data_IF_413268083856
#
_entry.id   IF_413268083856
#
_cell.length_a   1.000
_cell.length_b   1.000
_cell.length_c   1.000
_cell.angle_alpha   90.00
_cell.angle_beta   90.00
_cell.angle_gamma   90.00
#
_symmetry.space_group_name_H-M   'P 1'
#
loop_
_entity.id
_entity.type
_entity.pdbx_description
1 polymer ?
#
# COMPACT_ATOMS: atom_id res chain seq x y z
N UNK A 1 -3.49 3.99 -39.06
CA UNK A 1 -3.42 5.58 -38.36
C UNK A 1 -5.27 5.40 -38.57
N UNK A 2 -5.63 5.83 -37.54
CA UNK A 2 -7.25 6.39 -37.53
C UNK A 2 -7.01 7.00 -38.34
N UNK A 3 -8.40 7.40 -39.30
CA UNK A 3 -8.35 8.07 -39.81
C UNK A 3 -9.50 9.16 -39.50
N UNK A 4 -8.85 10.32 -39.52
CA UNK A 4 -9.75 11.44 -38.97
C UNK A 4 -10.35 12.04 -40.01
N UNK A 5 -11.89 12.68 -39.93
CA UNK A 5 -12.53 13.07 -40.28
C UNK A 5 -12.15 14.08 -41.27
N UNK A 6 -12.02 14.45 -42.78
CA UNK A 6 -11.18 15.31 -42.97
C UNK A 6 -11.21 17.15 -42.83
N UNK A 7 -12.50 16.95 -42.35
CA UNK A 7 -12.68 18.52 -41.80
C UNK A 7 -12.17 18.89 -40.38
N UNK A 8 -11.76 17.69 -39.51
CA UNK A 8 -10.53 17.64 -38.63
C UNK A 8 -9.54 17.81 -38.95
N UNK A 9 -8.58 17.04 -40.01
CA UNK A 9 -7.53 17.13 -40.25
C UNK A 9 -7.38 18.73 -41.09
N UNK A 10 -8.14 19.08 -41.50
CA UNK A 10 -7.93 20.33 -41.96
C UNK A 10 -7.97 21.65 -40.87
N UNK A 11 -8.72 21.51 -39.90
CA UNK A 11 -8.41 22.42 -38.70
C UNK A 11 -7.44 21.86 -37.92
N UNK A 12 -6.54 20.83 -37.94
CA UNK A 12 -5.70 20.66 -37.37
C UNK A 12 -4.19 21.62 -38.21
N UNK A 13 -4.48 21.03 -39.50
CA UNK A 13 -3.39 21.63 -40.33
C UNK A 13 -3.77 23.03 -40.14
N UNK A 14 -4.34 24.00 -40.37
CA UNK A 14 -4.70 25.34 -40.04
C UNK A 14 -4.08 25.29 -38.49
N UNK A 15 -4.57 24.94 -37.35
CA UNK A 15 -3.62 25.36 -36.08
C UNK A 15 -2.16 25.27 -36.06
N UNK A 16 -1.99 23.88 -36.67
CA UNK A 16 -0.17 23.64 -37.23
C UNK A 16 0.71 25.09 -37.76
N UNK A 17 -0.19 25.38 -38.56
CA UNK A 17 -0.12 26.79 -39.66
C UNK A 17 0.10 28.01 -38.51
N UNK A 18 -0.75 28.22 -37.95
CA UNK A 18 -0.74 29.22 -37.18
C UNK A 18 -0.29 29.00 -36.18
N UNK A 19 0.35 28.07 -35.48
CA UNK A 19 1.54 27.87 -34.24
C UNK A 19 2.88 28.52 -34.92
N UNK A 20 2.70 27.55 -36.55
CA UNK A 20 4.22 28.29 -37.09
C UNK A 20 4.80 29.48 -36.76
N UNK A 21 3.39 30.36 -37.57
CA UNK A 21 3.39 31.84 -37.53
C UNK A 21 3.89 32.56 -36.54
N UNK A 22 3.19 32.11 -35.39
CA UNK A 22 3.47 32.55 -34.14
C UNK A 22 5.09 32.71 -33.23
N UNK A 23 6.06 31.60 -33.93
CA UNK A 23 7.44 31.31 -33.84
C UNK A 23 8.41 32.57 -33.66
N UNK A 24 7.94 33.95 -34.42
CA UNK A 24 8.83 34.99 -34.34
C UNK A 24 7.82 36.08 -34.42
N UNK A 25 6.87 36.55 -33.20
CA UNK A 25 6.23 37.42 -32.78
C UNK A 25 7.11 38.98 -32.04
N UNK A 26 7.30 39.69 -32.83
CA UNK A 26 7.52 40.66 -32.25
C UNK A 26 6.80 42.09 -31.77
N UNK A 27 6.58 42.37 -30.57
CA UNK A 27 5.10 43.38 -30.32
C UNK A 27 6.75 44.63 -30.30
N UNK A 28 5.98 46.54 -30.56
CA UNK A 28 7.40 46.94 -29.86
C UNK A 28 5.76 47.91 -30.39
N UNK A 29 4.50 48.50 -31.01
CA UNK A 29 3.89 49.10 -31.13
C UNK A 29 2.40 48.47 -30.65
N UNK A 30 1.90 49.81 -29.92
CA UNK A 30 0.14 49.74 -29.64
C UNK A 30 -0.74 48.77 -30.28
N UNK A 31 -0.20 49.47 -32.05
CA UNK A 31 -1.11 48.55 -33.27
C UNK A 31 -0.59 46.98 -33.08
N UNK A 32 0.42 46.62 -32.63
CA UNK A 32 0.94 45.07 -33.17
C UNK A 32 0.31 44.51 -31.53
N UNK A 33 0.12 44.90 -30.70
CA UNK A 33 -0.69 44.86 -29.32
C UNK A 33 -2.19 43.75 -30.20
N UNK A 34 -2.70 44.76 -30.50
CA UNK A 34 -4.42 44.75 -31.10
C UNK A 34 -4.45 43.73 -32.00
N UNK A 35 -2.96 43.52 -33.26
CA UNK A 35 -3.50 42.65 -33.69
C UNK A 35 -2.84 41.43 -33.42
N UNK A 36 -1.56 40.73 -32.77
CA UNK A 36 -1.56 39.73 -32.21
C UNK A 36 -2.47 39.28 -31.01
N UNK A 37 -2.97 40.17 -30.35
CA UNK A 37 -4.33 40.14 -29.43
C UNK A 37 -5.87 39.80 -30.52
N UNK A 38 -5.97 39.45 -31.90
CA UNK A 38 -6.60 39.38 -32.62
C UNK A 38 -6.21 37.84 -33.21
N UNK A 39 -5.01 36.85 -33.28
CA UNK A 39 -4.45 36.20 -33.79
C UNK A 39 -4.65 35.20 -32.57
N UNK A 40 -4.33 35.48 -31.10
CA UNK A 40 -4.42 34.94 -30.20
C UNK A 40 -6.12 33.97 -29.79
N UNK A 41 -6.61 35.30 -30.04
CA UNK A 41 -8.18 34.70 -29.70
C UNK A 41 -7.88 34.19 -30.87
N UNK A 42 -7.94 33.90 -32.22
CA UNK A 42 -8.44 32.96 -32.96
C UNK A 42 -7.70 31.58 -32.83
N UNK A 43 -6.61 31.37 -32.47
CA UNK A 43 -5.75 30.49 -32.07
C UNK A 43 -6.96 29.08 -30.42
N UNK A 44 -7.14 30.80 -29.95
CA UNK A 44 -7.65 29.77 -28.67
C UNK A 44 -9.06 29.20 -29.42
N UNK A 45 -9.71 29.72 -29.61
CA UNK A 45 -11.11 29.19 -30.46
C UNK A 45 -10.71 27.88 -30.89
N UNK A 46 -9.83 27.96 -32.33
CA UNK A 46 -9.41 26.71 -32.76
C UNK A 46 -8.74 25.41 -32.08
N UNK A 47 -8.57 26.15 -31.14
CA UNK A 47 -8.22 24.73 -29.73
C UNK A 47 -8.76 24.45 -28.79
N UNK A 48 -10.22 25.37 -28.64
CA UNK A 48 -11.33 24.68 -27.98
C UNK A 48 -12.39 24.19 -29.30
N UNK A 49 -12.35 24.46 -30.57
CA UNK A 49 -12.89 23.75 -31.61
C UNK A 49 -12.47 22.12 -31.66
N UNK A 50 -11.01 22.24 -31.60
CA UNK A 50 -10.45 21.16 -31.33
C UNK A 50 -10.55 20.07 -30.28
N UNK A 51 -10.93 20.55 -29.00
CA UNK A 51 -10.56 19.83 -27.96
C UNK A 51 -12.29 19.30 -27.77
N UNK A 52 -13.67 20.19 -28.17
CA UNK A 52 -14.96 19.90 -28.73
C UNK A 52 -14.81 18.34 -29.60
N UNK A 53 -14.44 18.87 -30.87
CA UNK A 53 -14.03 17.58 -32.30
C UNK A 53 -13.48 16.38 -31.41
N UNK A 54 -12.50 16.47 -30.46
CA UNK A 54 -11.91 15.01 -29.75
C UNK A 54 -12.74 14.53 -28.66
N UNK A 55 -13.46 15.31 -28.06
CA UNK A 55 -14.80 14.44 -27.15
C UNK A 55 -15.77 13.77 -27.51
N UNK A 56 -16.09 15.14 -29.03
CA UNK A 56 -17.09 14.11 -29.71
C UNK A 56 -16.77 13.03 -30.23
N UNK A 57 -15.63 12.37 -30.38
CA UNK A 57 -14.76 11.20 -31.04
C UNK A 57 -15.01 10.63 -30.17
N UNK A 58 -14.30 10.90 -29.18
CA UNK A 58 -14.02 10.06 -27.93
C UNK A 58 -15.30 9.23 -26.70
N UNK A 59 -16.32 10.18 -26.71
CA UNK A 59 -17.28 10.18 -26.01
C UNK A 59 -18.23 8.78 -26.14
N UNK A 60 -18.17 8.10 -27.49
CA UNK A 60 -19.10 6.24 -27.30
C UNK A 60 -17.99 5.68 -27.06
N UNK A 61 -16.75 5.81 -27.30
CA UNK A 61 -15.68 5.13 -26.63
C UNK A 61 -15.44 5.20 -25.27
N UNK A 62 -15.57 6.16 -24.92
CA UNK A 62 -15.62 6.09 -23.08
C UNK A 62 -16.94 5.94 -22.65
N UNK A 63 -18.10 6.13 -22.85
CA UNK A 63 -19.10 5.56 -22.91
C UNK A 63 -19.35 4.14 -23.11
N UNK A 64 -18.52 3.20 -23.96
CA UNK A 64 -18.58 1.20 -24.60
C UNK A 64 -17.58 1.19 -23.26
N UNK A 65 -16.27 1.79 -23.01
CA UNK A 65 -15.73 1.32 -22.17
C UNK A 65 -16.05 1.58 -21.01
N UNK A 66 -16.79 2.43 -19.75
CA UNK A 66 -17.75 2.66 -18.75
C UNK A 66 -18.72 1.62 -18.80
N UNK A 67 -19.71 1.46 -19.75
CA UNK A 67 -20.44 -0.07 -19.80
C UNK A 67 -19.87 -1.65 -19.83
N UNK A 68 -19.10 -1.50 -20.60
CA UNK A 68 -18.01 -2.55 -20.40
C UNK A 68 -17.55 -3.13 -18.98
N UNK A 69 -16.46 -2.10 -18.57
CA UNK A 69 -16.71 -1.82 -16.72
C UNK A 69 -17.40 -2.27 -16.28
N UNK A 70 -18.32 -1.53 -16.23
CA UNK A 70 -19.79 -2.05 -15.38
C UNK A 70 -20.22 -3.10 -14.96
N UNK A 71 -20.50 -3.83 -16.54
CA UNK A 71 -20.70 -5.24 -16.12
C UNK A 71 -19.69 -5.89 -15.75
N UNK A 72 -18.50 -5.97 -15.57
CA UNK A 72 -17.32 -6.73 -14.65
C UNK A 72 -17.35 -6.03 -13.39
N UNK A 73 -17.84 -5.09 -12.62
CA UNK A 73 -17.48 -4.59 -11.82
C UNK A 73 -18.31 -5.61 -10.75
N UNK A 74 -19.40 -5.69 -10.99
CA UNK A 74 -20.49 -6.59 -9.79
C UNK A 74 -19.49 -8.09 -9.73
N UNK A 75 -19.07 -8.84 -10.79
CA UNK A 75 -18.64 -10.04 -10.49
C UNK A 75 -17.01 -10.11 -9.67
N UNK A 76 -16.28 -8.82 -9.93
CA UNK A 76 -15.10 -8.24 -9.62
C UNK A 76 -15.01 -8.35 -8.14
N UNK A 77 -16.20 -7.48 -7.55
CA UNK A 77 -16.21 -7.21 -6.19
C UNK A 77 -16.93 -8.41 -5.47
N UNK A 78 -17.13 -9.21 -5.93
CA UNK A 78 -18.03 -10.56 -5.52
C UNK A 78 -16.98 -11.82 -5.57
N UNK A 79 -16.13 -11.59 -6.38
CA UNK A 79 -14.74 -12.39 -6.38
C UNK A 79 -14.20 -12.02 -5.18
N UNK A 80 -13.21 -10.74 -5.33
CA UNK A 80 -12.59 -10.13 -4.13
C UNK A 80 -13.28 -10.22 -2.76
N UNK A 81 -14.62 -10.36 -2.84
CA UNK A 81 -15.53 -10.61 -1.51
C UNK A 81 -15.25 -12.14 -1.06
N UNK A 82 -15.40 -13.18 -2.13
CA UNK A 82 -15.32 -14.73 -1.60
C UNK A 82 -13.51 -14.95 -1.55
N UNK A 83 -12.88 -14.64 -2.28
CA UNK A 83 -11.14 -14.38 -1.64
C UNK A 83 -10.85 -14.31 -0.59
N UNK A 84 -11.80 -12.73 0.44
CA UNK A 84 -11.30 -11.99 1.61
C UNK A 84 -11.84 -13.48 2.26
N UNK A 85 -13.11 -14.17 1.79
CA UNK A 85 -13.88 -14.91 3.02
C UNK A 85 -12.79 -16.37 2.82
N UNK A 86 -12.41 -16.81 1.86
CA UNK A 86 -11.31 -18.01 2.23
C UNK A 86 -10.53 -17.71 3.01
N UNK A 87 -9.49 -16.55 2.60
CA UNK A 87 -8.27 -16.08 3.03
C UNK A 87 -9.16 -16.13 4.27
N UNK A 88 -10.01 -15.57 5.03
CA UNK A 88 -9.97 -15.15 6.43
C UNK A 88 -10.14 -16.19 6.87
N UNK A 89 -10.97 -17.64 6.28
CA UNK A 89 -11.40 -18.74 6.64
C UNK A 89 -9.99 -19.68 7.13
N UNK A 90 -8.99 -19.47 6.28
CA UNK A 90 -7.70 -20.02 6.22
C UNK A 90 -6.85 -19.87 7.42
N UNK A 91 -6.67 -18.83 7.70
CA UNK A 91 -6.13 -18.10 8.66
C UNK A 91 -6.71 -18.49 10.05
N UNK A 92 -7.97 -18.33 10.33
CA UNK A 92 -8.35 -18.59 11.44
C UNK A 92 -8.04 -20.11 11.63
N UNK A 93 -8.37 -21.28 10.81
CA UNK A 93 -7.79 -22.34 10.90
C UNK A 93 -6.44 -23.00 11.36
N UNK A 94 -5.85 -21.90 10.79
CA UNK A 94 -4.28 -22.27 11.14
C UNK A 94 -3.89 -21.44 12.26
N UNK A 95 -4.40 -20.57 12.92
CA UNK A 95 -4.77 -19.99 14.20
C UNK A 95 -4.92 -20.86 14.93
N UNK A 96 -6.43 -21.70 14.77
CA UNK A 96 -6.35 -22.96 15.89
C UNK A 96 -5.87 -24.04 15.96
N UNK A 97 -5.23 -24.34 14.61
CA UNK A 97 -4.11 -25.73 14.58
C UNK A 97 -2.85 -24.93 15.31
N UNK A 98 -2.48 -23.77 15.67
CA UNK A 98 -1.42 -23.59 16.16
C UNK A 98 -2.11 -23.26 18.00
N UNK A 99 -2.64 -22.92 18.05
CA UNK A 99 -3.12 -22.87 19.55
C UNK A 99 -3.12 -23.99 19.75
N UNK A 100 -4.19 -25.33 19.06
CA UNK A 100 -4.38 -26.46 19.65
C UNK A 100 -2.59 -27.44 19.90
N UNK A 101 -1.87 -27.34 18.69
CA UNK A 101 -0.82 -27.55 18.82
C UNK A 101 0.31 -27.02 20.49
N UNK A 102 -0.02 -25.76 20.39
CA UNK A 102 1.05 -25.26 21.90
C UNK A 102 0.25 -26.29 23.17
N UNK A 103 -0.87 -26.28 22.92
CA UNK A 103 -1.86 -26.58 24.07
C UNK A 103 -1.51 -28.37 24.33
N UNK A 104 -1.45 -29.12 22.88
CA UNK A 104 -0.72 -30.22 23.09
C UNK A 104 0.45 -30.32 23.26
N UNK A 105 1.50 -29.82 23.33
CA UNK A 105 2.50 -29.29 23.49
C UNK A 105 2.81 -29.08 24.78
N UNK A 106 2.29 -28.02 25.57
CA UNK A 106 1.95 -28.15 26.82
C UNK A 106 1.87 -29.06 27.60
N UNK A 107 0.78 -30.04 27.34
CA UNK A 107 0.55 -31.18 28.12
C UNK A 107 1.70 -32.51 27.72
N UNK A 108 2.37 -32.64 26.57
CA UNK A 108 3.32 -33.33 26.87
C UNK A 108 4.21 -32.83 27.32
N UNK A 109 4.76 -31.84 27.52
CA UNK A 109 6.04 -31.41 28.41
C UNK A 109 5.80 -31.45 29.55
N UNK A 110 4.51 -31.20 30.67
CA UNK A 110 4.24 -31.56 31.41
C UNK A 110 4.13 -33.12 32.05
N UNK A 111 3.49 -33.75 31.11
CA UNK A 111 4.00 -35.59 30.73
C UNK A 111 5.74 -35.66 30.95
N UNK A 112 6.27 -35.17 30.81
CA UNK A 112 7.38 -35.32 30.27
C UNK A 112 8.09 -35.40 31.56
N UNK A 113 7.64 -34.02 32.03
CA UNK A 113 8.23 -33.50 33.43
C UNK A 113 8.30 -34.09 34.28
N UNK A 114 6.84 -34.74 34.50
CA UNK A 114 6.16 -35.66 35.70
C UNK A 114 7.15 -36.94 35.14
N UNK A 115 7.12 -37.46 34.16
CA UNK A 115 8.13 -38.69 34.11
C UNK A 115 9.23 -38.50 35.05
N UNK A 116 10.04 -37.60 33.95
CA UNK A 116 11.44 -37.15 34.63
C UNK A 116 11.22 -37.28 36.15
N UNK A 117 10.58 -36.55 36.43
CA UNK A 117 10.86 -36.13 38.62
C UNK A 117 10.11 -37.62 38.96
N UNK A 118 9.23 -38.33 38.81
CA UNK A 118 9.03 -39.49 39.39
C UNK A 118 10.52 -40.05 39.34
N UNK A 119 10.85 -40.40 37.79
CA UNK A 119 12.55 -41.29 37.89
C UNK A 119 13.77 -40.65 38.67
N UNK A 120 13.60 -39.51 38.83
CA UNK A 120 14.60 -38.76 40.03
C UNK A 120 14.38 -39.04 41.13
N UNK A 121 13.08 -39.35 41.92
CA UNK A 121 12.61 -39.72 42.94
C UNK A 121 12.99 -41.17 43.38
N UNK A 122 12.54 -41.74 42.12
CA UNK A 122 12.43 -43.85 42.28
C UNK A 122 13.94 -43.74 42.70
N UNK A 123 15.16 -43.19 41.74
CA UNK A 123 16.76 -42.80 42.02
C UNK A 123 17.19 -42.33 43.05
N UNK A 124 16.53 -41.75 43.62
CA UNK A 124 16.87 -40.98 44.84
C UNK A 124 16.51 -41.67 46.23
N UNK A 125 15.48 -42.88 45.92
CA UNK A 125 14.97 -43.73 47.16
C UNK A 125 15.81 -44.96 47.04
N UNK A 126 16.35 -45.53 45.70
CA UNK A 126 17.23 -46.75 45.31
C UNK A 126 19.03 -46.12 45.77
N UNK A 127 19.26 -44.64 46.15
CA UNK A 127 20.16 -44.14 46.75
C UNK A 127 19.94 -44.54 48.10
N UNK A 128 19.38 -43.91 48.99
CA UNK A 128 19.07 -44.16 50.11
C UNK A 128 19.04 -45.51 50.52
N UNK A 129 18.24 -46.65 49.86
CA UNK A 129 18.77 -48.15 50.03
C UNK A 129 19.88 -48.66 49.97
N UNK A 130 21.10 -48.19 49.42
CA UNK A 130 21.96 -48.31 49.33
C UNK A 130 23.29 -47.98 50.27
N UNK A 131 22.70 -46.72 50.57
CA UNK A 131 23.71 -46.12 51.80
C UNK A 131 23.18 -47.19 53.13
N UNK A 132 21.56 -47.68 53.08
CA UNK A 132 21.43 -48.48 54.32
C UNK A 132 21.93 -49.76 54.13
N UNK A 133 22.03 -50.46 53.03
CA UNK A 133 22.72 -51.52 52.67
C UNK A 133 24.38 -51.40 52.97
N UNK A 134 24.86 -50.14 53.48
CA UNK A 134 26.17 -50.04 53.42
C UNK A 134 27.32 -49.99 51.89
N UNK A 135 26.68 -49.89 50.86
CA UNK A 135 27.34 -49.45 49.72
C UNK A 135 27.31 -47.71 49.07
N UNK A 136 28.41 -47.26 49.74
CA UNK A 136 28.21 -45.73 49.37
C UNK A 136 28.67 -45.16 48.05
N UNK A 137 29.22 -46.04 47.34
CA UNK A 137 30.02 -45.76 45.71
C UNK A 137 28.42 -45.90 45.25
N UNK A 138 27.63 -46.97 45.29
CA UNK A 138 26.78 -47.74 44.53
C UNK A 138 25.34 -46.51 44.75
N UNK A 139 25.19 -45.82 45.94
CA UNK A 139 24.79 -44.33 46.33
C UNK A 139 24.65 -43.26 45.53
N UNK A 140 26.01 -43.02 45.40
CA UNK A 140 26.79 -41.88 44.59
C UNK A 140 25.96 -42.16 43.46
N UNK A 141 26.34 -42.93 43.00
CA UNK A 141 25.97 -43.73 41.23
C UNK A 141 24.71 -43.47 40.97
N UNK A 142 23.36 -43.76 42.03
CA UNK A 142 22.44 -43.81 41.71
C UNK A 142 22.02 -41.51 41.87
N UNK A 143 22.42 -41.15 43.10
CA UNK A 143 22.37 -39.84 42.87
C UNK A 143 22.89 -38.96 41.56
N UNK A 144 24.20 -39.41 40.99
CA UNK A 144 24.23 -38.74 39.57
C UNK A 144 23.51 -38.90 38.67
N UNK A 145 22.83 -40.49 38.47
CA UNK A 145 21.67 -40.73 37.42
C UNK A 145 20.40 -39.78 37.62
N UNK A 146 20.40 -39.92 38.90
CA UNK A 146 19.13 -39.02 38.87
C UNK A 146 19.27 -37.57 38.53
N UNK A 147 20.45 -36.81 38.84
CA UNK A 147 20.50 -35.12 38.49
C UNK A 147 20.54 -35.08 37.12
N UNK A 148 21.07 -36.49 36.54
CA UNK A 148 20.87 -36.38 35.18
C UNK A 148 19.76 -36.84 34.46
N UNK A 149 18.75 -36.73 34.46
CA UNK A 149 17.47 -37.02 34.09
C UNK A 149 17.14 -35.97 33.88
N UNK A 150 16.60 -35.43 32.81
CA UNK A 150 16.28 -34.43 31.74
C UNK A 150 14.53 -34.92 30.91
N UNK A 151 13.91 -34.44 31.15
CA UNK A 151 12.84 -34.34 30.13
C UNK A 151 13.11 -34.60 28.59
N UNK A 152 12.28 -35.50 28.09
CA UNK A 152 12.73 -35.84 27.15
C UNK A 152 11.75 -34.46 26.17
N UNK A 153 11.78 -34.16 25.00
CA UNK A 153 11.38 -32.88 24.40
C UNK A 153 10.52 -33.81 23.30
N UNK A 154 8.97 -33.83 23.50
CA UNK A 154 8.02 -34.23 22.37
C UNK A 154 7.72 -33.02 21.57
N UNK A 155 7.96 -33.63 20.48
CA UNK A 155 7.59 -32.42 18.80
C UNK A 155 5.91 -32.63 18.55
N UNK A 156 5.69 -32.06 18.89
CA UNK A 156 4.08 -31.76 17.73
C UNK A 156 4.24 -31.83 16.62
N UNK A 157 4.07 -32.83 15.69
CA UNK A 157 4.29 -32.39 14.08
C UNK A 157 3.55 -31.32 13.59
N UNK A 158 3.98 -30.64 12.46
CA UNK A 158 3.71 -29.53 12.32
C UNK A 158 2.74 -29.98 10.60
N UNK A 159 1.46 -29.72 10.42
CA UNK A 159 0.62 -29.92 9.40
C UNK A 159 1.56 -29.54 8.20
N UNK A 160 1.63 -30.43 7.03
CA UNK A 160 2.27 -29.57 5.41
C UNK A 160 0.89 -28.94 5.31
N UNK A 161 1.38 -27.63 4.56
CA UNK A 161 0.54 -27.02 4.13
C UNK A 161 0.61 -27.11 2.59
N UNK A 162 -0.79 -26.95 2.10
CA UNK A 162 -0.88 -27.31 0.21
C UNK A 162 0.17 -26.32 -0.48
N UNK A 163 0.59 -27.10 -1.36
CA UNK A 163 1.34 -26.28 -2.94
C UNK A 163 0.95 -24.95 -3.27
N UNK A 164 1.25 -24.01 -3.35
CA UNK A 164 0.88 -22.85 -4.04
C UNK A 164 0.06 -21.77 -2.83
N UNK A 165 -0.04 -22.01 -1.65
CA UNK A 165 -0.52 -20.97 -0.74
C UNK A 165 0.88 -20.43 0.20
N UNK A 166 0.93 -19.02 0.69
CA UNK A 166 2.36 -18.18 1.18
C UNK A 166 1.41 -17.53 2.11
N UNK A 167 1.94 -17.29 3.41
CA UNK A 167 1.49 -16.47 4.26
C UNK A 167 2.66 -15.16 4.41
N UNK A 168 2.19 -13.94 4.37
CA UNK A 168 2.79 -12.83 4.04
C UNK A 168 2.77 -12.18 5.56
N UNK A 169 3.34 -11.25 6.09
CA UNK A 169 2.96 -10.54 7.33
C UNK A 169 3.05 -8.96 6.54
N UNK A 170 1.55 -8.33 6.64
CA UNK A 170 1.76 -6.85 6.26
C UNK A 170 1.83 -5.88 7.30
N UNK A 171 2.80 -5.08 7.33
CA UNK A 171 2.69 -3.77 8.29
C UNK A 171 2.22 -3.08 8.08
N UNK A 172 1.77 -2.32 9.11
CA UNK A 172 0.58 -1.20 8.84
C UNK A 172 0.55 -0.31 10.43
N UNK A 173 0.69 1.17 10.37
CA UNK A 173 0.66 1.69 10.79
C UNK A 173 -0.84 2.95 10.96
N UNK A 174 -0.70 2.92 12.72
CA UNK A 174 -2.26 4.01 12.56
C UNK A 174 -1.63 5.09 12.79
N UNK A 175 -2.13 6.37 12.91
CA UNK A 175 -1.64 7.76 13.62
C UNK A 175 -2.61 7.63 14.92
N UNK A 176 -1.90 7.40 15.55
CA UNK A 176 -2.31 7.77 17.36
C UNK A 176 -2.16 9.42 17.88
N UNK A 177 -1.11 10.58 17.58
CA UNK A 177 -1.09 11.61 17.90
C UNK A 177 0.25 12.98 16.42
N UNK A 178 -0.51 13.45 16.06
CA UNK A 178 0.07 13.61 14.31
C UNK A 178 1.54 14.92 14.64
N UNK A 179 1.37 15.67 16.23
CA UNK A 179 2.03 16.68 16.53
C UNK A 179 3.42 15.91 16.70
N UNK A 180 3.62 14.24 17.27
CA UNK A 180 4.55 13.90 17.70
C UNK A 180 5.13 13.56 16.22
N UNK A 181 4.83 13.71 14.89
CA UNK A 181 5.33 12.60 14.10
C UNK A 181 6.55 13.67 13.73
N UNK A 182 7.64 13.13 13.23
CA UNK A 182 8.94 14.03 12.52
C UNK A 182 8.70 14.95 11.19
N UNK A 183 8.93 16.14 11.31
CA UNK A 183 9.11 16.08 9.48
C UNK A 183 9.52 15.41 8.62
N UNK A 184 10.14 15.49 8.88
CA UNK A 184 10.74 14.05 7.50
C UNK A 184 9.11 13.36 7.22
N UNK A 185 8.45 12.92 7.52
CA UNK A 185 7.24 12.26 7.48
C UNK A 185 5.97 13.30 7.14
N UNK A 186 6.48 14.50 7.19
CA UNK A 186 5.36 15.05 7.12
C UNK A 186 5.65 15.88 5.98
N UNK A 187 4.63 16.15 4.53
CA UNK A 187 4.76 16.48 3.68
C UNK A 187 3.97 17.96 3.93
N UNK A 188 3.91 18.83 2.83
CA UNK A 188 3.38 20.21 2.89
C UNK A 188 2.70 20.24 1.94
N UNK A 189 1.18 21.01 2.67
CA UNK A 189 0.12 20.66 1.77
C UNK A 189 0.38 21.97 0.68
N UNK A 190 0.61 22.14 -0.96
CA UNK A 190 0.78 23.06 -1.52
C UNK A 190 -0.77 23.32 -2.20
N UNK A 191 -1.55 22.48 -1.86
CA UNK A 191 -3.05 23.16 -2.72
C UNK A 191 -3.69 23.86 -1.28
N UNK A 192 -3.42 23.73 -0.21
CA UNK A 192 -3.57 25.10 0.96
C UNK A 192 -3.31 25.84 0.55
N UNK A 193 -1.92 25.92 0.68
CA UNK A 193 -0.84 26.98 0.67
C UNK A 193 -1.63 27.83 -0.92
N UNK A 194 -1.51 27.53 -2.10
CA UNK A 194 -2.60 27.82 -3.23
C UNK A 194 -3.20 28.44 -2.86
N UNK A 195 -4.62 27.90 -2.53
CA UNK A 195 -6.01 28.19 -1.87
C UNK A 195 -5.93 29.82 -0.94
N UNK A 196 -4.73 29.69 -0.10
CA UNK A 196 -4.56 30.85 0.56
C UNK A 196 -3.53 32.15 0.20
N UNK A 197 -2.80 31.58 -0.57
CA UNK A 197 -2.28 32.91 -1.59
C UNK A 197 -3.19 33.54 -2.55
N UNK A 198 -3.87 32.74 -2.98
CA UNK A 198 -5.16 33.16 -4.21
C UNK A 198 -6.31 34.20 -3.07
N UNK A 199 -6.53 34.01 -1.97
CA UNK A 199 -7.26 34.68 -1.02
C UNK A 199 -6.43 36.22 -0.26
N UNK A 200 -5.58 35.90 0.04
CA UNK A 200 -4.72 36.98 0.83
C UNK A 200 -3.76 37.63 -0.33
N UNK A 201 -3.64 36.80 -1.49
CA UNK A 201 -2.63 37.80 -2.27
C UNK A 201 -1.19 38.52 -2.15
N UNK A 202 -0.67 39.78 -2.03
CA UNK A 202 0.05 40.05 -1.91
C UNK A 202 0.34 40.46 -0.01
N UNK A 203 -0.88 39.96 0.79
CA UNK A 203 -1.10 39.81 2.11
C UNK A 203 -0.57 38.59 2.45
N UNK A 204 -0.66 37.43 1.72
CA UNK A 204 -0.46 36.13 2.56
C UNK A 204 1.24 35.68 2.84
N UNK A 205 1.64 35.96 4.02
CA UNK A 205 2.66 35.25 4.87
C UNK A 205 2.53 34.21 5.59
N UNK A 206 3.55 33.22 5.36
CA UNK A 206 3.39 31.91 6.13
C UNK A 206 4.79 31.47 6.15
N UNK A 207 5.79 31.26 7.55
CA UNK A 207 7.30 31.63 7.72
C UNK A 207 7.56 29.84 6.77
N UNK A 208 8.95 30.40 5.93
CA UNK A 208 9.02 28.89 4.98
C UNK A 208 8.76 29.13 3.82
N UNK A 209 7.59 30.16 3.41
CA UNK A 209 7.45 30.08 1.82
C UNK A 209 6.95 31.30 1.43
N UNK A 210 8.11 31.48 0.01
CA UNK A 210 7.89 32.30 -0.42
C UNK A 210 6.71 32.72 -1.51
N UNK A 211 5.84 33.61 -1.48
CA UNK A 211 4.72 34.00 -2.60
C UNK A 211 5.57 34.94 -3.84
N UNK A 212 5.64 34.38 -4.76
CA UNK A 212 5.51 35.73 -5.96
C UNK A 212 4.19 35.53 -6.56
N UNK A 213 3.84 36.60 -7.17
CA UNK A 213 3.35 36.92 -7.92
C UNK A 213 3.95 36.89 -9.52
N UNK A 214 3.29 35.99 -10.44
CA UNK A 214 3.41 36.21 -11.66
C UNK A 214 2.53 36.79 -12.55
N UNK A 215 2.26 37.76 -13.40
CA UNK A 215 1.59 38.26 -14.43
C UNK A 215 1.42 37.23 -15.22
N UNK A 216 0.02 37.00 -15.59
CA UNK A 216 -0.59 36.04 -16.62
C UNK A 216 -1.23 36.78 -18.05
N UNK A 217 -1.31 37.18 -19.06
CA UNK A 217 -2.58 37.23 -19.94
C UNK A 217 -3.22 36.20 -20.04
N UNK A 218 -4.48 36.29 -20.36
CA UNK A 218 -5.45 35.70 -20.50
C UNK A 218 -6.17 36.17 -21.93
N UNK A 219 -6.84 35.56 -22.86
CA UNK A 219 -7.23 35.87 -24.19
C UNK A 219 -8.90 34.86 -24.07
N UNK A 220 -9.86 35.75 -24.09
CA UNK A 220 -11.04 34.95 -24.32
C UNK A 220 -11.02 34.34 -26.14
N UNK A 221 -11.36 33.24 -25.78
CA UNK A 221 -11.89 32.78 -27.18
C UNK A 221 -13.10 33.75 -27.90
N UNK A 222 -13.66 33.64 -29.27
CA UNK A 222 -14.42 34.39 -29.96
C UNK A 222 -15.96 33.90 -29.44
#
# INVERSE_FOLDING_TARGET
MCNLPAKITAQIEAAEMDCDLTVSIHIETQEHVEDVAKILRSIKSRAKELDEARKEITKPIDEEKAAVMAQFKPILERLSTAEKAIKSAIIDYEKRCAEERERLQKIADEQAQREADAKRVAMIADAEMAVEQGKPELAEAYLNKAEAVKPTPVNVTKQLRPSGLSMGTRWTFEIVNDALIPREFLIVDEQRLQRYVNAMKESANVPGVKFVAVQSLSAKAY
#
